data_IF_878771635395
#
_entry.id   IF_878771635395
#
_cell.length_a   1.000
_cell.length_b   1.000
_cell.length_c   1.000
_cell.angle_alpha   90.00
_cell.angle_beta   90.00
_cell.angle_gamma   90.00
#
_symmetry.space_group_name_H-M   'P 1'
#
loop_
_entity.id
_entity.type
_entity.pdbx_description
1 polymer ?
#
# COMPACT_ATOMS: atom_id res chain seq x y z
N UNK A 1 -12.64 4.30 4.29
CA UNK A 1 -12.64 5.36 5.30
C UNK A 1 -11.32 5.08 6.55
N UNK A 2 -10.86 6.44 6.32
CA UNK A 2 -9.45 6.49 7.45
C UNK A 2 -9.99 6.37 8.65
N UNK A 3 -9.38 5.31 9.45
CA UNK A 3 -8.82 5.24 10.86
C UNK A 3 -7.80 5.43 11.25
N UNK A 4 -7.74 5.81 12.86
CA UNK A 4 -7.08 5.90 13.75
C UNK A 4 -6.85 5.00 14.65
N UNK A 5 -5.68 5.02 15.80
CA UNK A 5 -6.12 4.32 16.99
C UNK A 5 -5.43 5.59 17.77
N UNK A 6 -6.04 5.75 18.93
CA UNK A 6 -5.94 6.96 20.04
C UNK A 6 -5.64 6.45 21.11
N UNK A 7 -4.58 6.52 22.28
CA UNK A 7 -4.85 6.36 23.32
C UNK A 7 -5.63 7.26 24.03
N UNK A 8 -6.24 6.19 25.26
CA UNK A 8 -7.34 6.81 25.71
C UNK A 8 -6.89 6.46 27.30
N UNK A 9 -7.69 6.93 28.37
CA UNK A 9 -7.19 6.95 29.48
C UNK A 9 -8.00 5.43 30.26
N UNK A 10 -8.79 4.73 29.24
CA UNK A 10 -9.49 3.54 29.09
C UNK A 10 -8.37 2.35 28.32
N UNK A 11 -7.19 2.81 27.80
CA UNK A 11 -6.41 2.21 26.66
C UNK A 11 -6.31 2.38 25.23
N UNK A 12 -5.99 1.45 24.32
CA UNK A 12 -6.12 2.34 22.78
C UNK A 12 -7.31 1.97 22.55
N UNK A 13 -7.94 2.52 21.55
CA UNK A 13 -9.29 3.00 20.99
C UNK A 13 -9.06 3.06 19.26
N UNK A 14 -9.98 2.67 18.42
CA UNK A 14 -10.13 3.15 17.22
C UNK A 14 -11.17 4.06 17.24
N UNK A 15 -10.53 5.06 16.25
CA UNK A 15 -11.49 6.76 16.25
C UNK A 15 -11.37 6.74 14.64
N UNK A 16 -12.85 7.24 14.24
CA UNK A 16 -12.91 7.39 12.29
C UNK A 16 -12.10 8.60 12.57
N UNK A 17 -12.02 9.33 11.32
CA UNK A 17 -11.57 10.73 10.49
C UNK A 17 -11.72 11.77 11.38
N UNK A 18 -13.10 11.97 12.45
CA UNK A 18 -13.51 12.99 12.67
C UNK A 18 -13.07 12.50 14.29
N UNK A 19 -12.77 11.78 14.64
CA UNK A 19 -12.00 11.62 16.09
C UNK A 19 -13.28 10.68 16.99
N UNK A 20 -14.11 10.41 16.48
CA UNK A 20 -15.07 10.08 17.53
C UNK A 20 -14.55 8.28 17.53
N UNK A 21 -15.24 7.84 19.11
CA UNK A 21 -15.15 6.13 18.78
C UNK A 21 -15.72 5.89 18.00
N UNK A 22 -15.28 4.38 17.22
CA UNK A 22 -15.90 3.70 16.61
C UNK A 22 -16.24 2.40 17.91
N UNK A 23 -17.13 2.52 17.99
CA UNK A 23 -18.25 1.28 18.86
C UNK A 23 -17.55 -0.38 18.84
N UNK A 24 -17.48 -1.04 19.90
CA UNK A 24 -16.94 -1.96 19.35
C UNK A 24 -17.45 -3.26 19.09
N UNK A 25 -17.66 -3.25 17.71
CA UNK A 25 -18.82 -3.96 17.39
C UNK A 25 -17.95 -6.01 17.00
N UNK A 26 -18.48 -6.70 17.22
CA UNK A 26 -18.19 -8.08 17.60
C UNK A 26 -19.20 -9.02 16.84
N UNK A 27 -18.63 -10.52 16.83
CA UNK A 27 -19.50 -11.84 15.80
C UNK A 27 -20.32 -12.18 16.55
N UNK A 28 -21.59 -12.25 16.15
CA UNK A 28 -22.32 -13.44 17.16
C UNK A 28 -21.85 -14.80 17.32
N UNK A 29 -21.09 -15.17 16.90
CA UNK A 29 -20.27 -16.45 16.75
C UNK A 29 -19.31 -16.37 16.73
N UNK A 30 -18.28 -17.69 17.21
CA UNK A 30 -16.95 -18.00 17.03
C UNK A 30 -16.27 -17.72 15.72
N UNK A 31 -15.30 -16.85 15.38
CA UNK A 31 -14.89 -16.77 14.46
C UNK A 31 -13.56 -16.99 14.23
N UNK A 32 -12.42 -17.38 13.35
CA UNK A 32 -10.87 -16.83 12.95
C UNK A 32 -10.75 -16.50 11.61
N UNK A 33 -10.29 -15.07 11.58
CA UNK A 33 -9.76 -14.59 11.18
C UNK A 33 -8.15 -15.56 10.35
N UNK A 34 -8.36 -16.59 9.14
CA UNK A 34 -6.73 -17.46 8.69
C UNK A 34 -6.26 -15.90 7.75
N UNK A 35 -5.10 -16.12 7.95
CA UNK A 35 -4.25 -15.14 7.31
C UNK A 35 -2.71 -15.78 7.32
N UNK A 36 -2.66 -16.50 5.98
CA UNK A 36 -1.85 -17.10 5.34
C UNK A 36 -0.80 -16.20 4.85
N UNK A 37 0.63 -15.82 4.81
CA UNK A 37 1.40 -14.77 4.53
C UNK A 37 2.70 -15.59 3.94
N UNK A 38 3.36 -15.39 2.69
CA UNK A 38 4.25 -15.98 2.58
C UNK A 38 5.56 -14.52 1.91
N UNK A 39 6.66 -14.45 2.88
CA UNK A 39 7.61 -13.46 2.27
C UNK A 39 9.05 -13.69 1.43
N UNK A 40 8.66 -13.16 0.53
CA UNK A 40 10.29 -13.47 -0.36
C UNK A 40 11.66 -11.96 0.08
N UNK A 41 11.91 -12.84 1.03
CA UNK A 41 13.07 -12.22 1.40
C UNK A 41 14.25 -11.88 0.62
N UNK A 42 14.55 -12.57 -0.22
CA UNK A 42 15.07 -11.89 -1.57
C UNK A 42 14.94 -10.66 -2.79
N UNK A 43 15.38 -9.71 -2.45
CA UNK A 43 14.73 -8.33 -3.33
C UNK A 43 14.83 -8.68 -5.06
N UNK A 44 15.73 -9.52 -4.98
CA UNK A 44 15.97 -9.96 -6.94
C UNK A 44 14.81 -10.46 -7.36
N UNK A 45 13.74 -11.39 -6.29
CA UNK A 45 12.63 -12.20 -6.99
C UNK A 45 12.07 -11.33 -7.27
N UNK A 46 11.68 -10.32 -6.16
CA UNK A 46 10.58 -9.16 -6.68
C UNK A 46 10.42 -8.70 -7.82
N UNK A 47 11.47 -9.20 -9.21
CA UNK A 47 10.95 -8.76 -10.35
C UNK A 47 10.70 -9.56 -10.73
N UNK A 48 11.06 -10.67 -10.74
CA UNK A 48 10.27 -12.36 -11.54
C UNK A 48 9.23 -12.58 -11.03
N UNK A 49 8.97 -12.90 -9.78
CA UNK A 49 8.08 -13.32 -8.61
C UNK A 49 6.59 -12.91 -8.94
N UNK A 50 5.51 -12.99 -9.02
CA UNK A 50 4.10 -12.36 -9.27
C UNK A 50 3.51 -13.68 -8.23
N UNK A 51 1.90 -13.04 -8.10
CA UNK A 51 0.96 -14.48 -7.66
C UNK A 51 0.03 -15.44 -8.45
N UNK A 52 0.69 -15.51 -9.89
CA UNK A 52 0.13 -16.72 -10.56
C UNK A 52 1.42 -17.45 -10.38
N UNK A 53 2.72 -17.31 -9.73
CA UNK A 53 3.98 -18.16 -9.68
C UNK A 53 3.64 -18.97 -8.61
N UNK A 54 2.82 -18.64 -7.32
CA UNK A 54 2.59 -19.47 -5.99
C UNK A 54 1.24 -19.47 -6.07
N UNK A 55 1.15 -21.13 -5.44
CA UNK A 55 -0.27 -21.87 -4.87
C UNK A 55 -0.06 -21.60 -3.60
N UNK A 56 -1.38 -21.62 -3.16
CA UNK A 56 -1.97 -22.08 -1.86
C UNK A 56 -2.89 -23.04 -1.66
N UNK A 57 -2.80 -24.07 -0.35
CA UNK A 57 -3.72 -24.98 -0.32
C UNK A 57 -3.50 -24.83 1.55
N UNK A 58 -4.83 -25.21 2.24
CA UNK A 58 -4.41 -25.19 3.47
C UNK A 58 -5.35 -26.60 4.36
N UNK A 59 -4.58 -27.33 4.97
CA UNK A 59 -5.37 -28.96 5.30
C UNK A 59 -5.60 -28.16 7.18
N UNK A 60 -6.41 -28.76 7.84
CA UNK A 60 -6.36 -28.86 9.21
C UNK A 60 -7.02 -30.44 9.77
N UNK A 61 -5.66 -31.02 10.81
CA UNK A 61 -6.20 -32.33 11.12
C UNK A 61 -7.61 -32.72 11.76
N UNK A 62 -8.09 -31.12 12.21
CA UNK A 62 -9.36 -31.45 12.95
C UNK A 62 -10.24 -31.90 11.67
N UNK A 63 -11.76 -32.85 11.98
CA UNK A 63 -12.57 -32.97 10.96
C UNK A 63 -13.53 -31.71 11.02
N UNK A 64 -13.80 -30.66 11.67
CA UNK A 64 -14.76 -30.14 12.01
C UNK A 64 -14.16 -28.74 11.52
N UNK A 65 -12.81 -28.58 11.15
CA UNK A 65 -12.22 -27.28 10.24
C UNK A 65 -12.52 -27.62 8.52
N UNK A 66 -12.62 -29.28 7.72
CA UNK A 66 -13.06 -29.61 6.62
C UNK A 66 -13.31 -28.18 5.87
N UNK A 67 -13.93 -27.10 6.41
CA UNK A 67 -14.03 -25.37 5.59
C UNK A 67 -13.37 -25.06 6.28
N UNK A 68 -12.13 -25.11 6.05
CA UNK A 68 -11.16 -24.03 6.35
C UNK A 68 -10.35 -23.11 5.14
N UNK A 69 -11.44 -23.87 3.90
CA UNK A 69 -10.75 -23.40 2.95
C UNK A 69 -12.30 -21.94 2.61
N UNK A 70 -12.04 -21.01 1.73
CA UNK A 70 -12.96 -19.77 1.64
C UNK A 70 -14.19 -20.50 1.63
N UNK A 71 -15.39 -19.83 2.34
CA UNK A 71 -16.66 -20.36 1.32
C UNK A 71 -17.21 -20.03 0.13
N UNK A 72 -17.44 -20.08 -0.91
CA UNK A 72 -17.67 -19.93 -1.85
C UNK A 72 -16.83 -19.46 -3.11
N UNK A 73 -15.23 -20.64 -2.97
CA UNK A 73 -14.41 -19.94 -3.93
C UNK A 73 -13.07 -20.41 -4.24
N UNK A 74 -11.58 -20.72 -4.41
CA UNK A 74 -10.26 -21.20 -4.60
C UNK A 74 -10.10 -19.99 -3.85
N UNK A 75 -8.92 -20.41 -3.14
CA UNK A 75 -7.80 -19.71 -2.41
C UNK A 75 -7.41 -18.67 -3.32
N UNK A 76 -6.74 -17.38 -3.29
CA UNK A 76 -6.34 -16.46 -3.93
C UNK A 76 -5.25 -15.88 -3.31
N UNK A 77 -4.17 -15.93 -4.45
CA UNK A 77 -3.03 -15.50 -3.87
C UNK A 77 -2.54 -14.10 -4.33
N UNK A 78 -2.24 -13.21 -3.35
CA UNK A 78 -2.39 -11.85 -3.88
C UNK A 78 -1.52 -11.37 -3.63
N UNK A 79 -0.69 -9.85 -3.95
CA UNK A 79 -0.21 -8.85 -3.53
C UNK A 79 -0.44 -7.34 -2.59
N UNK A 80 -1.68 -7.79 -2.20
CA UNK A 80 -2.22 -6.42 -1.71
C UNK A 80 -2.13 -5.40 -0.71
N UNK A 81 -0.75 -5.72 -0.47
CA UNK A 81 0.29 -4.83 0.59
C UNK A 81 1.29 -4.16 -0.21
N UNK A 82 1.09 -2.83 0.28
CA UNK A 82 2.88 -1.79 -0.14
C UNK A 82 3.79 -2.47 -0.37
N UNK A 83 4.19 -3.83 0.23
CA UNK A 83 5.36 -4.71 0.29
C UNK A 83 5.41 -5.50 -0.96
N UNK A 84 6.24 -5.51 -1.64
CA UNK A 84 5.78 -6.59 -2.79
C UNK A 84 6.33 -7.77 -2.76
N UNK A 85 7.43 -7.69 -1.29
CA UNK A 85 7.75 -9.05 -0.60
C UNK A 85 6.54 -10.10 -0.01
N UNK A 86 5.92 -9.46 0.32
CA UNK A 86 4.13 -10.45 0.61
C UNK A 86 3.69 -10.63 -0.47
N UNK A 87 3.54 -11.97 -0.16
CA UNK A 87 2.11 -12.93 -0.96
C UNK A 87 1.34 -13.65 -0.04
N UNK A 88 -0.24 -12.94 -0.17
CA UNK A 88 -1.46 -13.12 1.15
C UNK A 88 -2.41 -14.15 0.07
N UNK A 89 -2.68 -15.18 1.05
CA UNK A 89 -3.84 -15.34 0.99
C UNK A 89 -4.86 -15.14 1.49
N UNK A 90 -5.64 -15.32 0.61
CA UNK A 90 -6.98 -14.49 0.19
C UNK A 90 -8.30 -15.11 -0.37
N UNK A 91 -9.53 -14.98 -0.46
CA UNK A 91 -10.58 -15.38 -1.48
C UNK A 91 -11.06 -13.84 -2.22
N UNK A 92 -12.10 -14.49 -2.38
CA UNK A 92 -13.02 -13.23 -3.31
C UNK A 92 -13.68 -12.26 -2.28
N UNK A 93 -14.09 -12.67 -1.67
CA UNK A 93 -14.59 -11.90 -0.52
C UNK A 93 -14.11 -10.49 0.65
N UNK A 94 -12.33 -11.20 0.26
CA UNK A 94 -11.21 -10.59 1.40
C UNK A 94 -9.73 -11.09 0.42
N UNK A 95 -9.09 -10.12 0.46
CA UNK A 95 -7.98 -10.19 -0.45
C UNK A 95 -6.93 -10.04 0.40
N UNK A 96 -7.11 -10.06 1.12
CA UNK A 96 -6.23 -10.22 3.13
C UNK A 96 -6.83 -11.27 3.94
N UNK A 97 -6.63 -12.65 3.39
CA UNK A 97 -7.24 -13.40 4.66
C UNK A 97 -8.41 -14.12 4.32
N UNK A 98 -9.22 -14.53 5.34
CA UNK A 98 -11.01 -14.89 5.11
C UNK A 98 -10.91 -15.72 6.71
N UNK A 99 -12.06 -15.77 6.84
CA UNK A 99 -12.81 -16.43 7.81
C UNK A 99 -13.60 -17.34 8.14
N UNK A 100 -13.44 -18.22 9.28
CA UNK A 100 -13.55 -19.47 9.43
C UNK A 100 -14.16 -19.47 10.74
N UNK A 101 -15.83 -20.27 10.25
CA UNK A 101 -16.31 -20.00 11.67
C UNK A 101 -16.13 -21.75 12.60
N UNK A 102 -15.53 -21.48 13.56
CA UNK A 102 -15.48 -22.32 15.09
C UNK A 102 -15.92 -22.96 15.56
N UNK A 103 -16.21 -24.20 16.22
CA UNK A 103 -17.40 -25.03 16.74
C UNK A 103 -17.26 -24.40 17.93
N UNK A 104 -18.21 -24.51 18.90
CA UNK A 104 -18.39 -23.55 20.29
C UNK A 104 -17.14 -24.41 21.53
N UNK A 105 -16.56 -25.64 21.16
CA UNK A 105 -15.40 -26.21 22.14
C UNK A 105 -13.81 -26.23 21.74
N UNK A 106 -13.94 -25.56 20.00
CA UNK A 106 -12.20 -25.39 19.62
C UNK A 106 -11.54 -24.55 20.37
N UNK A 107 -10.47 -24.81 20.90
CA UNK A 107 -9.50 -23.90 21.76
C UNK A 107 -8.18 -24.15 21.08
N UNK A 108 -7.69 -25.19 20.28
CA UNK A 108 -7.02 -25.30 19.89
C UNK A 108 -7.11 -25.92 18.49
N UNK A 109 -6.50 -25.21 17.55
CA UNK A 109 -6.85 -25.15 16.00
C UNK A 109 -5.06 -25.38 15.40
N UNK A 110 -5.11 -26.81 14.59
CA UNK A 110 -3.74 -27.17 13.74
C UNK A 110 -4.04 -27.42 12.39
N UNK A 111 -3.13 -26.33 11.61
CA UNK A 111 -3.95 -26.37 10.21
C UNK A 111 -2.22 -26.17 9.53
N UNK A 112 -2.52 -26.87 8.34
CA UNK A 112 -0.97 -26.51 7.45
C UNK A 112 -0.99 -25.46 6.21
N UNK A 113 -0.24 -24.99 5.89
CA UNK A 113 -0.33 -24.02 4.82
C UNK A 113 1.02 -24.55 3.96
N UNK A 114 0.95 -25.08 2.56
CA UNK A 114 1.37 -25.71 1.54
C UNK A 114 1.28 -24.65 0.34
N UNK A 115 2.52 -23.98 0.68
CA UNK A 115 3.09 -23.02 -0.66
C UNK A 115 3.68 -23.78 -1.53
N UNK A 116 3.45 -24.04 -2.63
CA UNK A 116 3.48 -24.31 -4.22
C UNK A 116 4.40 -23.02 -4.91
N UNK A 117 5.70 -22.84 -5.46
CA UNK A 117 6.31 -22.08 -5.93
C UNK A 117 6.70 -22.20 -6.94
N UNK A 118 6.73 -21.75 -8.06
CA UNK A 118 7.46 -21.63 -9.15
C UNK A 118 7.27 -20.40 -10.58
N UNK A 119 8.67 -20.30 -9.84
CA UNK A 119 9.21 -19.00 -11.06
C UNK A 119 10.18 -19.23 -12.24
N UNK A 120 9.64 -19.42 -12.85
CA UNK A 120 10.31 -19.99 -14.45
C UNK A 120 11.75 -19.17 -14.77
N UNK A 121 11.46 -17.85 -14.81
CA UNK A 121 12.49 -16.62 -14.82
C UNK A 121 13.99 -16.82 -14.12
N UNK A 122 13.21 -17.35 -12.55
CA UNK A 122 14.48 -16.96 -11.72
C UNK A 122 15.00 -18.79 -11.56
N UNK A 123 14.28 -19.44 -12.26
CA UNK A 123 14.94 -21.25 -12.29
C UNK A 123 14.68 -21.82 -10.88
N UNK A 124 13.03 -20.95 -10.55
CA UNK A 124 13.02 -21.03 -8.66
C UNK A 124 11.75 -22.32 -8.80
N UNK A 125 12.14 -23.67 -7.87
CA UNK A 125 10.84 -24.48 -7.80
C UNK A 125 11.01 -24.69 -6.16
N UNK A 126 10.25 -24.31 -5.42
CA UNK A 126 10.11 -24.92 -3.91
C UNK A 126 8.69 -25.13 -3.64
N UNK A 127 8.59 -25.82 -2.61
CA UNK A 127 7.64 -26.09 -1.67
C UNK A 127 7.96 -25.86 -0.12
N UNK A 128 7.07 -25.26 0.42
CA UNK A 128 7.08 -24.67 1.97
C UNK A 128 5.82 -25.28 2.29
N UNK A 129 5.95 -26.29 3.70
CA UNK A 129 4.92 -26.53 4.23
C UNK A 129 5.05 -25.70 5.73
N UNK A 130 3.66 -25.16 6.37
CA UNK A 130 4.01 -23.83 7.17
C UNK A 130 2.83 -24.71 8.39
N UNK A 131 3.02 -25.53 9.14
CA UNK A 131 2.40 -25.91 10.19
C UNK A 131 2.68 -24.96 11.82
N UNK A 132 1.24 -24.77 11.68
CA UNK A 132 0.98 -23.84 12.71
C UNK A 132 -0.36 -24.70 13.80
N UNK A 133 0.31 -24.49 15.09
CA UNK A 133 -0.65 -25.01 16.23
C UNK A 133 -1.24 -23.54 16.92
N UNK A 134 -2.63 -22.84 16.85
CA UNK A 134 -3.13 -22.06 17.46
C UNK A 134 -3.46 -22.25 18.42
N UNK A 135 -3.63 -21.81 19.30
CA UNK A 135 -4.45 -21.30 20.57
C UNK A 135 -5.31 -20.51 20.90
N UNK A 136 -6.30 -20.34 20.66
CA UNK A 136 -7.81 -19.64 20.70
C UNK A 136 -7.79 -18.91 22.52
N UNK A 137 -6.94 -17.88 22.84
CA UNK A 137 -6.37 -17.04 24.04
C UNK A 137 -8.44 -16.97 24.62
N UNK A 138 -9.08 -17.36 25.27
CA UNK A 138 -10.05 -17.35 26.10
C UNK A 138 -10.68 -15.70 26.21
N UNK A 139 -11.26 -14.82 25.96
CA UNK A 139 -12.10 -13.26 25.84
C UNK A 139 -13.38 -13.07 25.98
N UNK A 140 -13.72 -11.68 26.19
CA UNK A 140 -14.68 -11.28 26.07
C UNK A 140 -15.34 -11.32 24.67
N UNK A 141 -15.05 -11.35 23.57
CA UNK A 141 -15.20 -11.51 22.20
C UNK A 141 -15.25 -12.84 21.38
N UNK A 142 -15.51 -12.33 20.23
CA UNK A 142 -15.76 -13.73 19.65
C UNK A 142 -15.07 -13.98 17.91
N UNK A 143 -14.39 -12.83 17.94
CA UNK A 143 -13.20 -12.99 16.47
C UNK A 143 -11.75 -13.09 17.57
N UNK A 144 -10.88 -14.16 16.99
CA UNK A 144 -10.00 -14.22 16.69
C UNK A 144 -9.51 -13.91 15.16
N UNK A 145 -7.98 -13.63 15.61
CA UNK A 145 -7.07 -13.20 13.98
C UNK A 145 -5.89 -13.62 14.15
N UNK A 146 -5.37 -13.85 13.03
CA UNK A 146 -3.82 -14.40 12.68
C UNK A 146 -2.95 -12.43 12.38
N UNK A 147 -3.97 -11.44 12.53
CA UNK A 147 -3.32 -10.27 12.06
C UNK A 147 -2.72 -9.71 13.64
N UNK A 148 -1.96 -9.57 14.02
CA UNK A 148 -1.34 -8.99 15.10
C UNK A 148 -1.79 -7.31 14.95
N UNK A 149 -1.66 -6.75 13.61
CA UNK A 149 -2.30 -5.11 13.90
C UNK A 149 -3.64 -5.39 14.20
N UNK A 150 -4.24 -6.60 14.30
CA UNK A 150 -6.03 -5.89 15.20
C UNK A 150 -5.50 -6.36 16.62
N UNK A 151 -4.46 -6.78 17.46
CA UNK A 151 -4.39 -6.70 18.86
C UNK A 151 -3.60 -5.96 19.39
N UNK A 152 -3.94 -4.37 19.21
CA UNK A 152 -3.31 -2.69 19.39
C UNK A 152 -4.30 -3.03 20.94
N UNK A 153 -5.23 -3.40 21.15
CA UNK A 153 -5.95 -3.59 22.69
C UNK A 153 -5.56 -4.90 23.48
N UNK A 154 -5.28 -5.70 22.84
CA UNK A 154 -5.03 -6.85 23.94
C UNK A 154 -3.38 -6.88 24.95
N UNK A 155 -2.36 -6.39 23.68
CA UNK A 155 -1.28 -6.39 25.31
C UNK A 155 0.00 -5.88 24.74
N UNK A 156 0.00 -4.60 24.07
CA UNK A 156 1.54 -3.92 22.66
C UNK A 156 2.25 -3.43 24.44
N UNK A 157 1.57 -3.23 25.23
CA UNK A 157 2.46 -2.04 26.56
C UNK A 157 2.59 -2.51 27.67
N UNK A 158 1.80 -3.98 28.01
CA UNK A 158 2.30 -4.30 29.45
C UNK A 158 3.97 -3.99 29.99
N UNK A 159 4.14 -3.22 31.09
CA UNK A 159 5.39 -2.93 30.92
C UNK A 159 6.51 -4.42 32.07
N UNK A 160 7.59 -4.32 31.32
CA UNK A 160 8.04 -5.77 31.99
C UNK A 160 7.93 -7.10 31.19
N UNK A 161 6.91 -7.33 30.06
CA UNK A 161 6.90 -8.18 29.34
C UNK A 161 7.53 -8.01 28.03
N UNK A 162 8.07 -8.91 26.76
CA UNK A 162 8.25 -8.95 25.51
C UNK A 162 7.05 -8.75 24.94
N UNK A 163 7.35 -8.24 23.57
CA UNK A 163 5.79 -7.72 23.08
C UNK A 163 5.00 -9.11 22.73
N UNK A 164 3.96 -9.21 22.14
CA UNK A 164 3.67 -10.71 21.18
C UNK A 164 3.96 -10.05 19.77
N UNK A 165 5.24 -10.57 19.42
CA UNK A 165 5.66 -10.16 18.64
C UNK A 165 5.82 -10.35 17.52
N UNK A 166 5.17 -11.48 16.93
CA UNK A 166 5.48 -12.26 15.69
C UNK A 166 4.03 -12.61 14.74
N UNK A 167 4.15 -12.09 13.65
CA UNK A 167 2.93 -12.44 12.62
C UNK A 167 3.31 -13.68 12.29
N UNK A 168 2.63 -14.93 12.06
CA UNK A 168 2.97 -15.98 11.46
C UNK A 168 2.82 -15.47 10.09
N UNK A 169 4.28 -15.77 9.48
CA UNK A 169 4.76 -15.46 8.34
C UNK A 169 6.04 -16.37 7.26
N UNK A 170 5.32 -17.00 6.59
CA UNK A 170 5.85 -17.91 6.61
C UNK A 170 7.04 -17.23 5.32
N UNK A 171 8.65 -18.04 5.57
CA UNK A 171 9.59 -17.10 4.62
C UNK A 171 10.16 -18.10 3.70
N UNK A 172 10.42 -17.14 2.55
CA UNK A 172 10.81 -17.88 1.14
C UNK A 172 12.37 -18.95 1.48
N UNK A 173 13.62 -18.39 2.19
CA UNK A 173 14.51 -18.83 2.32
C UNK A 173 14.78 -19.76 3.15
N UNK A 174 14.04 -20.07 4.02
CA UNK A 174 14.12 -20.90 4.82
C UNK A 174 14.70 -20.39 6.59
N UNK A 175 15.32 -19.66 6.30
CA UNK A 175 15.85 -18.51 7.72
C UNK A 175 15.68 -17.26 7.45
N UNK A 176 16.49 -16.50 8.61
CA UNK A 176 16.05 -15.40 9.12
C UNK A 176 14.74 -15.09 9.89
N UNK A 177 14.21 -16.12 10.70
CA UNK A 177 13.31 -15.49 11.70
C UNK A 177 14.01 -14.47 12.84
N UNK A 178 12.90 -13.82 13.34
CA UNK A 178 13.41 -12.71 14.34
C UNK A 178 13.34 -13.14 16.05
N UNK A 179 14.51 -13.25 16.51
CA UNK A 179 14.50 -13.40 18.06
C UNK A 179 13.12 -13.09 18.87
N UNK A 180 13.38 -14.59 19.09
CA UNK A 180 11.99 -14.66 19.77
C UNK A 180 10.76 -15.54 19.27
N UNK A 181 10.55 -16.10 18.25
CA UNK A 181 10.08 -16.60 16.99
C UNK A 181 9.87 -18.15 17.52
N UNK A 182 9.05 -18.45 17.86
CA UNK A 182 9.16 -20.29 18.05
C UNK A 182 9.31 -20.57 16.65
N UNK A 183 10.12 -20.97 15.89
CA UNK A 183 9.81 -21.65 14.80
C UNK A 183 11.07 -22.88 14.07
N UNK A 184 10.66 -23.90 14.39
CA UNK A 184 10.99 -25.28 13.85
C UNK A 184 11.35 -25.10 12.41
N UNK A 185 12.40 -25.16 11.65
CA UNK A 185 12.98 -25.54 10.19
C UNK A 185 13.62 -26.76 10.08
N UNK A 186 12.75 -27.64 9.15
CA UNK A 186 12.88 -28.75 8.66
C UNK A 186 13.80 -28.62 7.52
N UNK A 187 14.59 -28.61 6.81
CA UNK A 187 15.16 -28.59 5.59
C UNK A 187 15.24 -29.94 5.13
N UNK A 188 14.05 -30.55 3.99
CA UNK A 188 14.35 -31.26 3.34
C UNK A 188 14.65 -31.52 1.70
N UNK A 189 16.10 -31.97 1.72
CA UNK A 189 17.24 -31.64 0.87
C UNK A 189 16.17 -33.07 -0.22
N UNK A 190 15.10 -32.39 -0.91
CA UNK A 190 14.89 -34.01 -2.10
C UNK A 190 16.10 -33.99 -3.29
N UNK A 191 16.93 -34.59 -2.93
CA UNK A 191 18.59 -34.71 -3.86
C UNK A 191 18.59 -34.04 -5.26
N UNK A 192 19.26 -33.40 -5.65
CA UNK A 192 19.43 -33.02 -6.92
C UNK A 192 19.35 -33.50 -8.14
N UNK A 193 18.09 -34.46 -8.42
CA UNK A 193 17.51 -35.30 -9.09
C UNK A 193 16.18 -34.79 -9.03
N UNK A 194 15.56 -34.67 -8.02
CA UNK A 194 14.00 -34.33 -8.27
C UNK A 194 13.50 -33.07 -8.59
N UNK A 195 12.32 -33.55 -9.39
CA UNK A 195 12.13 -32.54 -10.47
C UNK A 195 10.96 -31.54 -9.20
N UNK A 196 11.02 -31.62 -8.46
CA UNK A 196 10.20 -31.47 -7.36
C UNK A 196 10.72 -30.05 -6.29
N UNK A 197 12.01 -30.30 -6.71
CA UNK A 197 12.14 -28.71 -5.72
C UNK A 197 12.46 -28.90 -4.39
N UNK A 198 13.22 -27.79 -4.12
CA UNK A 198 13.43 -27.85 -2.39
C UNK A 198 12.30 -28.01 -1.44
N UNK A 199 11.98 -28.33 -0.68
CA UNK A 199 11.38 -28.67 0.92
C UNK A 199 11.00 -28.15 1.64
N UNK A 200 10.81 -27.01 2.42
CA UNK A 200 10.95 -26.68 3.82
C UNK A 200 9.40 -26.70 4.40
N UNK A 201 9.96 -27.30 5.89
CA UNK A 201 8.73 -27.62 6.74
C UNK A 201 8.77 -26.52 7.94
N UNK A 202 8.29 -25.84 7.99
CA UNK A 202 7.97 -24.62 9.48
C UNK A 202 7.10 -25.23 10.39
N UNK A 203 7.59 -25.59 11.88
CA UNK A 203 6.63 -26.26 12.84
C UNK A 203 6.50 -24.51 13.52
N UNK A 204 5.38 -23.91 13.85
CA UNK A 204 5.25 -23.00 14.61
C UNK A 204 3.93 -23.04 15.53
N UNK A 205 3.65 -22.41 16.92
CA UNK A 205 2.77 -22.41 17.65
C UNK A 205 2.49 -20.77 18.28
N UNK A 206 1.16 -20.71 18.25
CA UNK A 206 0.89 -19.27 18.47
C UNK A 206 -0.10 -18.98 19.30
N UNK A 207 -0.22 -18.17 20.14
CA UNK A 207 -1.82 -17.67 21.20
C UNK A 207 -2.03 -16.27 20.76
N UNK A 208 -3.17 -16.68 20.16
CA UNK A 208 -4.04 -15.84 19.60
C UNK A 208 -5.00 -15.23 20.51
N UNK A 209 -5.44 -13.89 20.86
CA UNK A 209 -6.13 -13.28 21.76
C UNK A 209 -7.81 -13.08 21.02
N UNK A 210 -8.63 -13.10 21.84
CA UNK A 210 -10.27 -13.12 21.51
C UNK A 210 -9.69 -11.05 21.27
N UNK A 211 -10.66 -10.50 19.98
CA UNK A 211 -10.52 -9.37 19.64
C UNK A 211 -11.98 -8.84 19.60
N UNK A 212 -12.38 -7.41 19.47
CA UNK A 212 -13.78 -7.41 18.74
C UNK A 212 -13.26 -7.28 17.38
N UNK A 213 -14.22 -7.70 16.21
CA UNK A 213 -14.32 -7.55 14.76
C UNK A 213 -14.34 -6.29 14.40
N UNK A 214 -14.39 -5.27 15.13
CA UNK A 214 -14.05 -4.35 14.51
C UNK A 214 -12.79 -3.75 14.84
N UNK A 215 -11.42 -4.47 15.25
CA UNK A 215 -10.63 -4.30 15.20
C UNK A 215 -9.47 -4.47 13.88
N UNK A 216 -10.58 -4.97 13.31
CA UNK A 216 -9.87 -5.64 12.02
C UNK A 216 -9.83 -4.75 10.50
N UNK A 217 -9.18 -3.70 11.10
CA UNK A 217 -9.58 -2.73 10.13
C UNK A 217 -8.77 -2.52 8.70
N UNK A 218 -7.85 -3.44 8.53
CA UNK A 218 -6.60 -3.87 7.45
C UNK A 218 -7.75 -4.57 5.99
N UNK A 219 -8.47 -5.39 6.74
CA UNK A 219 -8.79 -6.27 5.88
C UNK A 219 -9.81 -5.28 4.84
N UNK A 220 -10.08 -4.34 4.99
CA UNK A 220 -11.11 -3.17 4.52
C UNK A 220 -9.80 -2.53 3.66
N UNK A 221 -8.61 -2.26 4.13
CA UNK A 221 -8.04 -1.37 3.98
C UNK A 221 -6.64 -1.90 2.55
N UNK A 222 -6.86 -3.13 2.12
CA UNK A 222 -6.13 -4.20 1.13
C UNK A 222 -6.90 -4.80 0.46
N UNK A 223 -7.94 -3.97 -0.10
CA UNK A 223 -9.00 -4.55 -1.02
C UNK A 223 -8.24 -4.09 -2.74
N UNK A 224 -8.06 -3.01 -1.90
CA UNK A 224 -7.60 -2.26 -3.95
C UNK A 224 -6.28 -2.88 -3.92
N UNK A 225 -6.31 -3.04 -5.57
CA UNK A 225 -4.63 -3.49 -6.31
C UNK A 225 -3.72 -2.32 -5.80
N UNK A 226 -2.94 -2.90 -5.73
CA UNK A 226 -1.36 -2.41 -5.60
C UNK A 226 -1.42 -1.79 -6.79
N UNK A 227 0.03 -1.00 -6.98
CA UNK A 227 0.61 -0.93 -8.38
C UNK A 227 1.76 -2.03 -9.31
N UNK A 228 1.71 -2.50 -8.47
CA UNK A 228 3.09 -4.04 -8.68
C UNK A 228 1.92 -4.96 -8.99
N UNK A 229 1.00 -4.88 -8.77
CA UNK A 229 -0.18 -5.55 -9.27
C UNK A 229 -0.49 -5.79 -10.50
N UNK A 230 -0.21 -4.64 -11.36
CA UNK A 230 -0.93 -4.43 -12.49
C UNK A 230 0.17 -4.15 -13.57
N UNK A 231 0.11 -4.95 -14.48
CA UNK A 231 0.76 -4.59 -15.64
C UNK A 231 0.88 -3.41 -16.87
N UNK A 232 1.35 -2.31 -15.87
CA UNK A 232 1.62 -0.87 -16.72
C UNK A 232 1.26 -0.50 -18.14
N UNK A 233 0.92 0.29 -18.56
CA UNK A 233 0.71 0.66 -19.93
C UNK A 233 1.41 1.57 -20.45
N UNK A 234 1.93 2.37 -21.21
CA UNK A 234 1.90 3.53 -22.02
C UNK A 234 0.87 4.35 -23.27
N UNK A 235 0.47 3.01 -23.53
CA UNK A 235 -0.65 3.62 -24.86
C UNK A 235 -1.93 3.67 -24.60
N UNK A 236 -2.96 4.20 -24.44
CA UNK A 236 -4.01 4.23 -24.24
C UNK A 236 -5.09 4.31 -25.70
N UNK A 237 -5.82 3.83 -25.83
CA UNK A 237 -7.43 3.88 -26.45
C UNK A 237 -8.90 3.79 -25.79
N UNK A 238 -8.94 3.73 -24.28
CA UNK A 238 -10.16 4.12 -24.01
C UNK A 238 -9.65 5.29 -22.86
N UNK A 239 -10.85 6.06 -22.68
CA UNK A 239 -10.78 6.94 -22.14
C UNK A 239 -10.20 8.24 -22.06
N UNK A 240 -9.60 7.96 -23.34
CA UNK A 240 -8.60 9.39 -23.81
C UNK A 240 -9.35 10.50 -24.05
N UNK A 241 -10.36 10.99 -24.35
CA UNK A 241 -11.52 11.81 -24.70
C UNK A 241 -11.42 12.67 -22.45
N UNK A 242 -12.12 11.95 -21.95
CA UNK A 242 -11.87 11.85 -20.01
C UNK A 242 -10.85 12.74 -20.21
N UNK A 243 -9.58 11.91 -20.34
CA UNK A 243 -8.20 12.29 -19.96
C UNK A 243 -7.79 13.56 -20.67
N UNK A 244 -8.60 14.03 -21.77
CA UNK A 244 -8.18 15.65 -22.20
C UNK A 244 -8.73 16.45 -21.56
N UNK A 245 -10.13 16.12 -21.56
CA UNK A 245 -11.15 17.39 -20.91
C UNK A 245 -10.60 17.29 -19.05
N UNK A 246 -9.87 16.69 -18.88
CA UNK A 246 -8.98 16.98 -17.30
C UNK A 246 -8.04 17.90 -17.26
N UNK A 247 -7.96 18.31 -18.58
CA UNK A 247 -6.46 19.39 -18.47
C UNK A 247 -7.04 20.85 -19.39
N UNK A 248 -6.87 21.58 -19.00
CA UNK A 248 -7.43 23.10 -19.95
C UNK A 248 -5.60 23.20 -20.69
N UNK A 249 -4.84 22.64 -20.85
CA UNK A 249 -3.66 22.66 -21.67
C UNK A 249 -2.69 21.68 -21.80
N UNK A 250 -2.00 21.31 -22.76
CA UNK A 250 -0.89 20.17 -22.89
C UNK A 250 0.16 20.84 -22.75
N UNK A 251 1.42 20.45 -21.65
CA UNK A 251 2.53 20.46 -21.74
C UNK A 251 3.33 19.52 -22.79
N UNK A 252 4.41 20.42 -22.92
CA UNK A 252 5.57 19.50 -23.71
C UNK A 252 5.99 18.69 -23.07
N UNK A 253 6.44 17.24 -23.66
CA UNK A 253 6.66 16.04 -22.77
C UNK A 253 8.15 16.45 -22.38
N UNK A 254 9.03 17.31 -23.31
CA UNK A 254 10.32 17.85 -22.62
C UNK A 254 10.33 18.53 -21.29
N UNK A 255 9.23 19.62 -21.05
CA UNK A 255 9.47 19.71 -19.78
C UNK A 255 9.28 18.78 -18.84
N UNK A 256 7.86 18.04 -18.38
CA UNK A 256 7.82 17.35 -17.33
C UNK A 256 8.89 16.22 -17.42
N UNK A 257 9.58 15.80 -18.66
CA UNK A 257 10.89 14.86 -18.34
C UNK A 257 12.21 16.11 -17.76
N UNK A 258 12.29 16.89 -17.81
CA UNK A 258 13.11 17.99 -17.36
C UNK A 258 13.14 18.04 -15.82
N UNK A 259 11.59 18.09 -15.69
CA UNK A 259 11.35 18.50 -14.23
C UNK A 259 11.40 17.10 -13.40
N UNK A 260 11.36 15.68 -14.16
CA UNK A 260 11.52 14.70 -13.28
C UNK A 260 12.71 14.02 -13.25
N UNK A 261 13.88 14.87 -14.25
CA UNK A 261 15.43 14.47 -14.04
C UNK A 261 15.79 15.30 -13.26
N UNK A 262 15.24 16.44 -13.18
CA UNK A 262 15.54 17.60 -12.16
C UNK A 262 15.89 17.32 -10.54
N UNK A 263 14.61 16.76 -10.33
CA UNK A 263 14.29 15.93 -9.17
C UNK A 263 14.94 14.70 -8.74
N UNK A 264 15.30 14.14 -9.46
CA UNK A 264 16.51 12.63 -9.21
C UNK A 264 17.37 13.83 -8.71
N UNK A 265 18.10 14.54 -9.68
CA UNK A 265 19.91 15.06 -9.87
C UNK A 265 20.25 15.80 -8.92
N UNK A 266 19.16 16.69 -8.37
CA UNK A 266 19.29 17.62 -7.33
C UNK A 266 18.51 17.28 -5.92
N UNK A 267 19.47 16.76 -5.07
CA UNK A 267 19.13 16.46 -3.54
C UNK A 267 18.24 17.14 -2.83
N UNK A 268 17.21 17.07 -2.27
CA UNK A 268 16.15 17.75 -1.20
C UNK A 268 15.95 17.47 0.40
N UNK A 269 16.93 16.45 0.65
CA UNK A 269 17.34 16.07 1.91
C UNK A 269 17.65 17.42 3.06
N UNK A 270 17.37 16.83 4.22
CA UNK A 270 17.58 17.73 5.60
C UNK A 270 19.11 18.56 5.42
N UNK A 271 20.02 18.18 4.08
CA UNK A 271 21.36 18.89 4.19
C UNK A 271 21.51 19.88 3.15
N UNK A 272 20.20 19.95 2.75
CA UNK A 272 19.66 20.75 1.52
C UNK A 272 19.26 22.12 1.71
N UNK A 273 19.47 23.04 0.96
CA UNK A 273 18.26 24.82 1.15
C UNK A 273 17.23 24.26 0.85
N UNK A 274 17.10 23.25 0.55
CA UNK A 274 15.20 22.85 -0.10
C UNK A 274 14.83 22.13 1.08
N UNK A 275 15.42 21.79 2.46
CA UNK A 275 15.05 21.84 3.83
C UNK A 275 14.20 22.97 4.07
N UNK A 276 13.18 22.62 4.96
CA UNK A 276 12.20 23.61 5.60
C UNK A 276 11.71 24.20 5.21
N UNK A 277 10.54 24.13 4.16
CA UNK A 277 9.38 25.07 3.30
C UNK A 277 10.11 25.61 2.12
N UNK A 278 11.08 25.15 1.41
CA UNK A 278 11.79 25.57 0.18
C UNK A 278 11.91 25.08 -0.73
N UNK A 279 11.14 23.54 -0.67
CA UNK A 279 10.59 22.75 -1.80
C UNK A 279 9.89 23.24 -2.84
N UNK A 280 9.05 24.14 -2.79
CA UNK A 280 8.75 25.37 -4.05
C UNK A 280 9.56 26.00 -5.28
N UNK A 281 11.16 26.18 -4.37
CA UNK A 281 11.94 26.65 -5.33
C UNK A 281 12.64 25.90 -5.94
N UNK A 282 12.95 24.04 -5.46
CA UNK A 282 13.72 23.25 -6.24
C UNK A 282 13.43 23.45 -7.37
N UNK A 283 14.36 23.04 -8.16
CA UNK A 283 14.37 23.64 -9.87
C UNK A 283 13.51 22.68 -10.59
N UNK A 284 13.08 21.70 -10.13
CA UNK A 284 12.23 20.62 -10.40
C UNK A 284 10.58 21.36 -10.51
N UNK A 285 10.59 21.77 -9.15
CA UNK A 285 9.12 22.40 -9.08
C UNK A 285 9.30 23.51 -9.74
N UNK A 286 10.52 24.78 -9.85
CA UNK A 286 10.41 25.76 -10.99
C UNK A 286 10.68 25.56 -12.16
N UNK A 287 10.95 24.43 -13.07
CA UNK A 287 10.35 24.12 -14.52
C UNK A 287 9.10 23.76 -14.47
N UNK A 288 8.05 23.04 -13.56
CA UNK A 288 6.77 22.75 -13.78
C UNK A 288 5.82 24.68 -13.46
N UNK A 289 6.36 24.84 -12.25
CA UNK A 289 5.71 26.60 -11.78
C UNK A 289 6.07 27.42 -13.20
N UNK A 290 6.67 27.65 -13.39
CA UNK A 290 7.25 28.64 -14.58
C UNK A 290 7.00 28.80 -15.94
N UNK A 291 6.64 27.31 -16.10
CA UNK A 291 5.84 26.99 -17.66
C UNK A 291 4.63 26.84 -17.33
N UNK A 292 4.05 26.74 -16.46
CA UNK A 292 2.20 27.25 -16.09
C UNK A 292 2.17 28.44 -16.06
N UNK A 293 2.67 29.39 -15.34
CA UNK A 293 2.33 30.77 -14.99
C UNK A 293 3.32 31.49 -16.74
N UNK A 294 3.45 30.83 -17.33
CA UNK A 294 3.74 31.26 -18.86
C UNK A 294 2.55 30.93 -19.75
N UNK A 295 2.38 29.87 -19.16
CA UNK A 295 1.64 29.36 -20.67
C UNK A 295 0.11 29.24 -20.23
N UNK A 296 -0.61 29.04 -19.06
CA UNK A 296 -1.65 28.83 -18.49
C UNK A 296 -2.70 29.89 -18.99
N UNK A 297 -4.46 29.66 -19.24
CA UNK A 297 -5.14 30.73 -19.99
C UNK A 297 -5.19 31.44 -18.74
N UNK A 298 -5.88 31.26 -17.49
CA UNK A 298 -6.29 31.56 -16.02
C UNK A 298 -5.04 31.20 -14.99
N UNK A 299 -5.65 31.52 -14.01
CA UNK A 299 -4.67 31.15 -12.58
C UNK A 299 -3.24 30.86 -12.93
N UNK A 300 -2.29 31.87 -13.05
CA UNK A 300 -0.94 31.72 -13.11
C UNK A 300 -0.45 31.92 -12.01
N UNK A 301 -0.41 31.27 -10.69
CA UNK A 301 0.18 31.54 -9.48
C UNK A 301 0.28 29.61 -9.15
N UNK A 302 0.57 28.98 -10.00
CA UNK A 302 1.42 27.59 -9.38
C UNK A 302 2.68 27.77 -8.82
N UNK A 303 3.16 27.23 -8.13
CA UNK A 303 4.34 26.83 -6.72
C UNK A 303 4.81 25.55 -6.84
N UNK A 304 3.41 24.67 -7.08
CA UNK A 304 4.32 22.95 -7.16
C UNK A 304 3.59 22.52 -7.93
N UNK A 305 3.30 21.16 -8.19
CA UNK A 305 2.52 20.43 -9.39
C UNK A 305 2.72 18.53 -8.90
N UNK A 306 1.44 17.59 -8.97
CA UNK A 306 1.60 16.84 -8.82
C UNK A 306 1.31 15.79 -9.78
N UNK A 307 2.15 14.82 -9.99
CA UNK A 307 1.59 13.87 -11.46
C UNK A 307 0.90 13.08 -10.81
N UNK A 308 -0.42 12.84 -11.79
CA UNK A 308 -1.01 11.47 -11.74
C UNK A 308 -1.09 10.79 -13.43
N UNK A 309 -1.51 9.50 -12.81
CA UNK A 309 -1.22 8.75 -14.08
C UNK A 309 -1.90 7.93 -14.01
N UNK A 310 -2.40 7.86 -15.49
CA UNK A 310 -2.95 6.61 -16.04
C UNK A 310 -2.16 5.15 -15.94
N UNK A 311 -2.34 4.08 -16.00
CA UNK A 311 -1.21 3.15 -15.74
C UNK A 311 -2.49 1.78 -16.38
N UNK A 312 -3.17 1.78 -16.72
CA UNK A 312 -4.25 0.39 -17.82
C UNK A 312 -4.94 1.02 -18.57
N UNK A 313 -5.25 0.31 -19.63
CA UNK A 313 -5.76 0.42 -20.95
C UNK A 313 -7.86 1.25 -20.70
N UNK A 314 -7.93 0.03 -19.49
CA UNK A 314 -8.90 0.32 -18.62
C UNK A 314 -9.08 1.84 -17.75
N UNK A 315 -8.21 1.84 -17.17
CA UNK A 315 -8.03 2.83 -16.26
C UNK A 315 -9.68 3.54 -15.83
N UNK A 316 -9.79 3.64 -14.88
CA UNK A 316 -11.26 4.52 -14.40
C UNK A 316 -10.51 5.25 -13.17
N UNK A 317 -9.34 4.88 -12.45
CA UNK A 317 -8.45 5.89 -11.50
C UNK A 317 -7.24 6.53 -11.82
N UNK A 318 -7.07 7.71 -11.93
CA UNK A 318 -5.62 8.16 -12.13
C UNK A 318 -4.61 7.78 -10.20
N UNK A 319 -3.38 7.40 -10.82
CA UNK A 319 -2.28 6.44 -9.54
C UNK A 319 -1.98 8.17 -9.25
N UNK A 320 -1.56 8.47 -8.46
CA UNK A 320 -0.86 9.49 -7.79
C UNK A 320 0.60 8.77 -8.28
N UNK A 321 1.31 10.26 -8.09
CA UNK A 321 2.73 9.96 -8.45
C UNK A 321 3.51 9.97 -6.73
N UNK A 322 2.84 10.61 -5.49
CA UNK A 322 3.31 10.11 -4.34
C UNK A 322 2.21 9.06 -3.92
N UNK A 323 3.42 7.97 -3.08
CA UNK A 323 2.70 6.37 -2.70
C UNK A 323 1.42 6.79 -1.89
N UNK A 324 1.45 7.54 -1.11
CA UNK A 324 0.59 7.25 0.23
C UNK A 324 -0.52 8.27 -0.64
N UNK A 325 -0.52 8.78 -1.32
CA UNK A 325 -1.85 9.40 -2.12
C UNK A 325 -2.78 8.33 -2.53
N UNK A 326 -4.31 8.16 -2.33
CA UNK A 326 -5.11 7.64 -2.64
C UNK A 326 -5.18 7.39 -4.05
N UNK A 327 -5.22 6.56 -4.82
CA UNK A 327 -6.21 6.84 -6.44
C UNK A 327 -7.09 7.57 -6.15
N UNK A 328 -7.50 8.00 -7.68
CA UNK A 328 -8.69 9.19 -7.61
C UNK A 328 -9.52 8.86 -8.96
N UNK A 329 -10.46 8.41 -8.53
CA UNK A 329 -11.64 8.57 -10.21
C UNK A 329 -10.91 9.68 -11.54
N UNK A 330 -11.28 9.24 -12.56
CA UNK A 330 -10.89 10.00 -13.69
C UNK A 330 -11.93 11.02 -13.85
N UNK A 331 -12.85 10.80 -13.89
CA UNK A 331 -13.78 11.78 -13.63
C UNK A 331 -14.31 13.64 -12.73
N UNK A 332 -13.96 12.85 -11.87
CA UNK A 332 -13.60 13.93 -10.97
C UNK A 332 -12.78 15.48 -11.25
N UNK A 333 -11.78 15.02 -11.85
CA UNK A 333 -10.75 16.01 -12.63
C UNK A 333 -11.27 17.28 -13.63
N UNK A 334 -12.59 16.70 -14.31
CA UNK A 334 -13.44 17.88 -14.96
C UNK A 334 -13.49 19.18 -14.55
N UNK A 335 -13.88 18.70 -12.80
CA UNK A 335 -14.24 19.63 -12.48
C UNK A 335 -13.22 21.02 -12.16
N UNK A 336 -12.01 20.45 -11.77
CA UNK A 336 -10.60 20.94 -11.90
C UNK A 336 -9.75 21.52 -12.84
N UNK A 337 -10.29 20.90 -14.34
CA UNK A 337 -9.16 21.06 -15.57
C UNK A 337 -8.81 22.36 -15.95
N UNK A 338 -9.09 23.55 -15.15
CA UNK A 338 -8.35 24.79 -14.82
C UNK A 338 -7.37 24.72 -14.11
N UNK A 339 -7.17 24.24 -13.44
CA UNK A 339 -5.55 23.32 -12.45
C UNK A 339 -4.98 22.32 -12.60
N UNK A 340 -4.73 21.93 -13.99
CA UNK A 340 -4.47 20.69 -14.51
C UNK A 340 -3.89 20.88 -16.41
N UNK A 341 -2.59 20.36 -16.42
CA UNK A 341 -1.95 20.76 -17.82
C UNK A 341 -2.01 18.79 -17.97
N UNK A 342 -2.58 18.19 -19.35
CA UNK A 342 -1.80 16.89 -19.50
C UNK A 342 -0.18 16.82 -20.32
N UNK A 343 0.34 15.55 -19.90
CA UNK A 343 1.39 15.44 -20.62
C UNK A 343 1.40 14.16 -21.70
N UNK A 344 1.00 14.42 -22.80
CA UNK A 344 0.94 12.90 -23.71
C UNK A 344 -0.49 12.23 -23.14
N UNK A 345 -1.04 11.18 -23.69
CA UNK A 345 -2.35 10.42 -23.34
C UNK A 345 -2.02 9.86 -21.74
N UNK A 346 -0.85 10.04 -21.09
CA UNK A 346 -0.77 9.16 -19.80
C UNK A 346 -0.72 10.08 -18.27
N UNK A 347 -0.49 11.01 -18.19
CA UNK A 347 0.04 11.96 -17.40
C UNK A 347 -1.03 13.00 -17.29
N UNK A 348 -1.55 13.69 -16.26
CA UNK A 348 -2.29 14.32 -15.79
C UNK A 348 -1.04 15.43 -14.59
N UNK A 349 -0.69 16.45 -14.45
CA UNK A 349 0.00 17.56 -13.91
C UNK A 349 -1.50 18.21 -13.26
N UNK A 350 -1.43 18.04 -12.34
CA UNK A 350 -2.45 19.22 -11.36
C UNK A 350 -1.15 19.93 -10.28
N UNK A 351 -2.06 21.02 -10.69
CA UNK A 351 -0.96 22.58 -10.40
C UNK A 351 -1.88 23.14 -8.83
N UNK A 352 -0.52 23.53 -7.81
CA UNK A 352 -1.10 23.97 -6.63
C UNK A 352 -0.15 25.16 -6.47
N UNK A 353 -1.04 26.28 -5.83
CA UNK A 353 -0.80 27.63 -5.66
C UNK A 353 0.38 27.31 -4.37
N UNK A 354 1.30 28.42 -3.95
CA UNK A 354 1.84 28.94 -2.62
C UNK A 354 0.53 28.81 -1.67
N UNK A 355 1.22 27.93 -0.61
CA UNK A 355 0.55 28.26 0.56
C UNK A 355 0.84 29.25 1.52
N UNK A 356 -0.07 29.87 2.16
CA UNK A 356 0.17 31.09 2.62
C UNK A 356 -0.39 30.61 4.15
N UNK A 357 -0.60 31.74 4.96
CA UNK A 357 -0.96 31.47 6.54
C UNK A 357 -2.51 31.94 6.55
N UNK A 358 -2.88 32.27 5.27
CA UNK A 358 -4.60 32.25 5.41
C UNK A 358 -5.39 30.70 5.34
N UNK A 359 -4.76 30.32 4.74
CA UNK A 359 -4.69 28.48 4.61
C UNK A 359 -4.79 27.58 5.57
N UNK A 360 -4.40 28.15 6.42
CA UNK A 360 -4.71 27.72 8.16
C UNK A 360 -5.39 27.73 8.85
N UNK A 361 -5.82 26.96 8.95
CA UNK A 361 -7.24 26.32 9.64
C UNK A 361 -7.25 25.96 11.43
N UNK A 362 -7.83 25.88 12.04
CA UNK A 362 -7.81 25.35 13.56
C UNK A 362 -7.70 24.04 13.51
N UNK A 363 -7.62 23.12 12.07
CA UNK A 363 -7.89 21.54 11.91
C UNK A 363 -6.85 21.49 10.66
N UNK A 364 -6.35 22.60 10.67
CA UNK A 364 -4.80 21.88 9.81
C UNK A 364 -4.82 23.37 9.05
N UNK A 365 -4.10 22.53 7.62
CA UNK A 365 -4.16 23.49 6.28
C UNK A 365 -4.95 23.50 5.25
N UNK A 366 -5.41 24.11 4.45
CA UNK A 366 -6.36 23.91 2.98
C UNK A 366 -5.35 24.08 1.79
N UNK A 367 -5.07 22.65 1.25
CA UNK A 367 -4.08 23.02 0.13
C UNK A 367 -4.90 23.18 -0.91
N UNK A 368 -4.75 24.29 -1.65
CA UNK A 368 -5.33 24.89 -2.81
C UNK A 368 -4.49 25.01 -4.25
N UNK A 369 -5.46 24.16 -5.45
CA UNK A 369 -5.38 24.18 -6.58
C UNK A 369 -5.24 25.54 -7.38
N UNK A 370 -4.38 26.11 -8.13
CA UNK A 370 -4.23 26.97 -8.90
C UNK A 370 -5.44 27.94 -9.07
N UNK A 371 -7.13 27.23 -9.09
CA UNK A 371 -7.90 27.91 -9.65
C UNK A 371 -8.49 28.30 -8.48
N UNK A 372 -8.19 27.99 -7.28
CA UNK A 372 -8.52 28.24 -5.60
C UNK A 372 -9.96 27.43 -5.42
N UNK A 373 -9.60 26.26 -5.99
CA UNK A 373 -10.54 25.10 -5.02
C UNK A 373 -9.69 24.29 -4.53
N UNK A 374 -10.07 23.87 -2.82
CA UNK A 374 -9.67 23.08 -1.98
C UNK A 374 -9.19 21.97 -2.65
N UNK A 375 -8.35 21.26 -2.82
CA UNK A 375 -7.88 19.87 -3.07
C UNK A 375 -8.07 18.64 -1.54
N UNK A 376 -7.08 19.01 -0.58
CA UNK A 376 -7.68 18.57 0.38
C UNK A 376 -7.56 19.47 1.62
N UNK A 377 -7.24 19.31 2.74
CA UNK A 377 -6.84 19.31 4.19
C UNK A 377 -6.21 18.76 5.10
N UNK A 378 -4.97 19.58 5.56
CA UNK A 378 -4.00 17.97 5.86
C UNK A 378 -3.99 18.70 7.54
N UNK A 379 -3.80 17.85 8.03
CA UNK A 379 -4.20 18.01 10.12
C UNK A 379 -2.55 17.96 10.37
N UNK A 380 -2.21 19.38 10.14
CA UNK A 380 -0.52 19.86 10.55
C UNK A 380 -0.74 21.33 11.44
N UNK A 381 0.00 21.70 12.10
CA UNK A 381 0.17 22.58 13.10
C UNK A 381 0.16 23.86 12.35
N UNK A 382 -0.01 25.15 12.42
CA UNK A 382 0.15 26.27 11.86
C UNK A 382 1.79 26.31 12.50
N UNK A 383 2.34 26.03 13.28
CA UNK A 383 3.58 26.26 13.71
C UNK A 383 4.32 25.50 12.88
N UNK A 384 4.56 24.51 12.62
CA UNK A 384 5.01 23.64 11.63
C UNK A 384 5.26 23.81 10.05
N UNK A 385 4.27 25.17 10.00
CA UNK A 385 4.52 25.53 8.05
C UNK A 385 4.72 26.39 8.73
N UNK A 386 4.68 27.09 9.75
CA UNK A 386 5.72 28.66 9.39
C UNK A 386 7.09 28.34 9.77
N UNK A 387 7.66 27.35 10.57
CA UNK A 387 8.68 26.81 10.55
C UNK A 387 9.55 25.86 9.56
N UNK A 388 8.56 25.92 8.69
CA UNK A 388 8.92 25.05 6.83
C UNK A 388 8.88 23.74 7.36
N UNK A 389 8.77 23.09 8.99
CA UNK A 389 9.17 21.67 9.12
C UNK A 389 8.12 20.83 8.29
N UNK A 390 7.03 21.83 7.88
CA UNK A 390 5.86 21.17 6.93
C UNK A 390 5.74 21.48 5.47
N UNK A 391 6.08 21.06 4.26
CA UNK A 391 5.88 21.67 3.26
C UNK A 391 5.54 21.06 2.05
N UNK A 392 4.04 20.92 1.51
CA UNK A 392 3.43 20.38 0.98
C UNK A 392 3.87 19.88 -0.84
N UNK A 393 5.08 20.63 -0.80
CA UNK A 393 5.72 20.94 -2.15
C UNK A 393 6.47 19.38 -2.20
N UNK A 394 7.09 19.25 -0.65
CA UNK A 394 8.17 18.08 -1.06
C UNK A 394 7.64 16.66 -1.47
N UNK A 395 6.23 16.25 -1.34
CA UNK A 395 5.47 15.07 -1.73
C UNK A 395 5.40 15.45 -2.89
N UNK A 396 5.34 16.36 -3.48
CA UNK A 396 5.06 16.72 -5.60
C UNK A 396 6.72 16.27 -5.44
N UNK A 397 7.96 16.55 -5.29
CA UNK A 397 9.28 16.59 -5.37
C UNK A 397 9.04 15.03 -5.12
N UNK A 398 8.93 14.47 -3.86
CA UNK A 398 9.24 12.60 -4.21
C UNK A 398 8.67 11.97 -5.21
N UNK A 399 7.23 12.02 -5.37
CA UNK A 399 6.82 12.14 -6.75
C UNK A 399 7.14 12.07 -7.82
N UNK A 400 7.95 12.97 -8.19
CA UNK A 400 8.83 13.11 -9.36
C UNK A 400 10.13 12.26 -9.36
N UNK A 401 10.75 12.72 -8.26
CA UNK A 401 12.15 12.02 -8.07
C UNK A 401 11.88 10.08 -8.47
N UNK A 402 11.20 9.88 -7.49
CA UNK A 402 10.60 8.67 -7.93
C UNK A 402 9.96 8.04 -8.84
N UNK A 403 9.54 9.00 -9.90
CA UNK A 403 8.65 8.57 -10.93
C UNK A 403 9.15 7.63 -11.70
N UNK A 404 10.50 7.25 -12.55
CA UNK A 404 10.79 6.42 -13.39
C UNK A 404 10.64 5.23 -12.55
N UNK A 405 10.91 5.16 -11.35
CA UNK A 405 10.88 3.75 -10.89
C UNK A 405 9.28 3.07 -10.46
N UNK A 406 8.69 4.14 -10.47
CA UNK A 406 7.28 4.17 -9.66
C UNK A 406 6.27 3.88 -11.18
N UNK A 407 6.68 4.55 -12.46
CA UNK A 407 6.18 4.27 -13.81
C UNK A 407 6.37 3.93 -15.34
N UNK A 408 7.59 2.75 -14.61
CA UNK A 408 8.54 2.42 -15.63
C UNK A 408 8.23 2.98 -17.65
N UNK A 409 6.92 2.18 -17.50
CA UNK A 409 6.33 2.64 -18.96
C UNK A 409 5.73 3.95 -18.98
N UNK A 410 5.55 4.43 -18.96
CA UNK A 410 5.09 5.88 -18.94
C UNK A 410 6.54 6.68 -19.10
N UNK A 411 7.20 6.38 -18.00
CA UNK A 411 8.19 7.03 -18.23
C UNK A 411 9.30 6.79 -19.71
N UNK A 412 9.54 5.08 -19.84
CA UNK A 412 10.44 5.04 -21.26
C UNK A 412 9.34 5.94 -22.16
N UNK A 413 8.05 6.06 -22.72
CA UNK A 413 7.33 6.31 -23.88
C UNK A 413 7.89 7.97 -23.68
N UNK A 414 7.89 8.60 -22.62
CA UNK A 414 8.00 9.88 -22.53
C UNK A 414 9.41 10.34 -22.47
N UNK A 415 10.47 9.43 -22.06
CA UNK A 415 11.95 9.76 -22.18
C UNK A 415 12.56 9.32 -23.47
N UNK A 416 12.20 8.34 -24.28
CA UNK A 416 12.79 7.71 -25.43
C UNK A 416 12.05 8.73 -26.49
N UNK A 417 11.40 9.13 -26.48
CA UNK A 417 10.72 10.22 -27.79
C UNK A 417 11.47 11.39 -27.60
N UNK A 418 11.75 11.93 -25.97
CA UNK A 418 12.52 13.18 -26.57
C UNK A 418 13.93 13.44 -26.37
N UNK A 419 14.16 11.97 -27.21
CA UNK A 419 15.77 11.43 -27.65
C UNK A 419 15.96 11.82 -29.42
N UNK A 420 14.46 11.91 -29.71
CA UNK A 420 14.86 12.02 -31.18
C UNK A 420 14.15 13.46 -31.88
N UNK A 421 13.96 14.21 -31.60
CA UNK A 421 14.05 15.82 -32.07
C UNK A 421 14.85 16.53 -32.18
#
# INVERSE_FOLDING_TARGET
>A
MKHAITETNNGFRLVDAQGHLIKTADADRRLLHVLPKLYVDAPILHHFMRPEHVRLSVTADQPELNHLQPSGGSIQVTQCVPNKGYFIGGCQDTRYGWFVRLPGDLDVIDFVFHWDIAVPAAHLRQRIEHEISLKLNQGPYNTWSMDLSAWHRVRRFEPGKPPLVFQPTTLLSGAGFDEGRNVEVIDILLGDESEDGDLFVYVESLEIPAIPFSDLSYIEGFQDRQLHEISQQATFTRNNDAHRENAVIEMPKEVFVSAVRAARDVPFDKSTQYFKGHCAEHPAMKILSDWWNDHAPEHRCAAFAMPWVRVEEDADEYWCGYYETPNTAIAPFAKEQTANARVGDGVLVQFMRPITEQDCGPHGVDVHLVNGNVLWNVGVDIEDVKSGEYDEAWYSLEALSVFPNRFPEIWGALAEEAITC
#
